data_IF_250549259096
#
_entry.id   IF_250549259096
#
_cell.length_a   1.000
_cell.length_b   1.000
_cell.length_c   1.000
_cell.angle_alpha   90.00
_cell.angle_beta   90.00
_cell.angle_gamma   90.00
#
_symmetry.space_group_name_H-M   'P 1'
#
loop_
_entity.id
_entity.type
_entity.pdbx_description
1 polymer ?
#
# COMPACT_ATOMS: atom_id res chain seq x y z
N UNK A 1 -26.20 -16.22 25.37
CA UNK A 1 -24.65 -16.54 25.51
C UNK A 1 -24.08 -15.56 24.70
N UNK A 2 -23.72 -14.05 24.35
CA UNK A 2 -22.72 -13.47 23.51
C UNK A 2 -21.35 -14.40 23.51
N UNK A 3 -20.58 -14.51 22.17
CA UNK A 3 -19.31 -15.21 22.18
C UNK A 3 -18.83 -13.75 22.77
N UNK A 4 -17.98 -13.29 23.37
CA UNK A 4 -16.85 -12.21 23.36
C UNK A 4 -16.01 -13.08 22.51
N UNK A 5 -16.07 -12.24 21.12
CA UNK A 5 -14.84 -12.39 20.09
C UNK A 5 -13.51 -11.85 20.77
N UNK A 6 -12.56 -12.38 21.40
CA UNK A 6 -11.35 -12.34 21.82
C UNK A 6 -10.80 -11.00 20.61
N UNK A 7 -11.02 -9.62 20.82
CA UNK A 7 -10.18 -8.75 19.60
C UNK A 7 -8.70 -9.27 19.91
N UNK A 8 -9.24 -9.36 18.62
CA UNK A 8 -6.95 -9.76 18.36
C UNK A 8 -6.41 -8.55 18.36
N UNK A 9 -5.07 -8.68 19.14
CA UNK A 9 -4.23 -7.63 19.17
C UNK A 9 -3.74 -6.74 18.22
N UNK A 10 -3.97 -5.30 17.79
CA UNK A 10 -3.96 -4.68 16.90
C UNK A 10 -3.13 -3.48 17.25
N UNK A 11 -2.57 -2.95 16.47
CA UNK A 11 -1.90 -1.84 16.17
C UNK A 11 -2.48 -0.91 15.64
N UNK A 12 -3.45 0.40 16.24
CA UNK A 12 -4.29 1.51 15.89
C UNK A 12 -2.96 2.93 15.23
N UNK A 13 -3.00 3.10 14.18
CA UNK A 13 -2.30 3.91 13.66
C UNK A 13 -3.19 5.41 12.89
N UNK A 14 -3.04 6.07 13.83
CA UNK A 14 -3.83 7.90 13.56
C UNK A 14 -2.66 8.50 12.52
N UNK A 15 -2.98 8.65 11.11
CA UNK A 15 -2.58 9.03 10.25
C UNK A 15 -2.71 10.87 10.08
N UNK A 16 -3.53 11.59 10.86
CA UNK A 16 -3.98 12.86 10.73
C UNK A 16 -4.82 13.32 12.48
N UNK A 17 -4.16 14.00 12.61
CA UNK A 17 -4.82 14.57 14.26
C UNK A 17 -5.81 14.03 14.89
N UNK A 18 -5.72 14.02 16.28
CA UNK A 18 -6.46 13.27 17.24
C UNK A 18 -8.60 13.56 16.57
N UNK A 19 -8.47 15.15 16.23
CA UNK A 19 -9.83 15.29 15.38
C UNK A 19 -10.30 15.08 14.26
N UNK A 20 -9.34 14.79 13.19
CA UNK A 20 -9.43 14.30 11.96
C UNK A 20 -10.03 12.89 11.52
N UNK A 21 -9.89 11.89 12.72
CA UNK A 21 -11.16 10.76 12.41
C UNK A 21 -10.17 9.47 11.61
N UNK A 22 -8.62 9.66 11.17
CA UNK A 22 -8.37 8.89 9.82
C UNK A 22 -7.41 7.82 10.53
N UNK A 23 -7.37 6.69 10.66
CA UNK A 23 -6.52 5.57 11.38
C UNK A 23 -7.10 4.24 10.94
N UNK A 24 -5.62 3.41 10.93
CA UNK A 24 -5.81 2.06 10.24
C UNK A 24 -5.70 1.44 11.50
N UNK A 25 -6.63 0.13 11.64
CA UNK A 25 -6.73 -0.98 12.33
C UNK A 25 -6.01 -1.99 11.77
N UNK A 26 -4.51 -2.38 12.80
CA UNK A 26 -3.70 -3.69 11.57
C UNK A 26 -3.47 -4.67 12.99
N UNK A 27 -3.90 -5.66 12.75
CA UNK A 27 -3.75 -6.53 13.50
C UNK A 27 -2.05 -7.37 13.76
N UNK A 28 -1.29 -7.35 14.94
CA UNK A 28 0.13 -7.28 14.94
C UNK A 28 0.88 -8.47 14.30
N UNK A 29 -0.20 -9.74 13.85
CA UNK A 29 0.51 -10.70 12.78
C UNK A 29 0.43 -10.30 11.85
N UNK A 30 -0.07 -9.34 11.17
CA UNK A 30 -0.04 -8.78 10.05
C UNK A 30 1.28 -8.05 9.57
N UNK A 31 1.53 -7.28 10.63
CA UNK A 31 3.07 -6.32 10.75
C UNK A 31 4.31 -7.46 10.84
N UNK A 32 4.07 -7.96 12.41
CA UNK A 32 5.03 -8.94 11.96
C UNK A 32 5.58 -10.01 10.99
N UNK A 33 4.46 -10.60 10.19
CA UNK A 33 4.61 -11.46 9.03
C UNK A 33 5.43 -10.42 7.95
N UNK A 34 5.00 -9.21 7.80
CA UNK A 34 5.78 -8.55 6.90
C UNK A 34 7.15 -7.38 6.88
N UNK A 35 7.28 -7.22 8.34
CA UNK A 35 8.58 -6.28 9.02
C UNK A 35 8.66 -7.13 10.08
N UNK A 36 10.24 -6.77 10.22
CA UNK A 36 10.81 -7.26 11.30
C UNK A 36 10.86 -5.79 12.20
N UNK A 37 10.28 -4.87 12.55
CA UNK A 37 10.39 -3.78 13.25
C UNK A 37 9.20 -3.13 12.73
N UNK A 38 8.09 -3.44 14.04
CA UNK A 38 6.70 -2.55 13.92
C UNK A 38 6.93 -0.97 13.65
N UNK A 39 7.61 -0.50 14.48
CA UNK A 39 7.66 1.54 14.36
C UNK A 39 7.91 1.44 12.75
N UNK A 40 8.97 1.10 12.50
CA UNK A 40 9.58 1.14 11.11
C UNK A 40 8.32 0.65 9.37
N UNK A 41 7.43 -0.05 10.39
CA UNK A 41 6.52 -0.64 9.03
C UNK A 41 5.48 0.16 9.56
N UNK A 42 4.83 0.84 10.34
CA UNK A 42 4.01 1.68 10.80
C UNK A 42 4.21 3.20 10.09
N UNK A 43 5.47 3.37 9.96
CA UNK A 43 5.96 4.39 9.12
C UNK A 43 5.44 4.29 7.77
N UNK A 44 6.08 3.50 7.70
CA UNK A 44 6.23 3.32 5.66
C UNK A 44 4.77 3.12 5.47
N UNK A 45 3.67 2.97 6.82
CA UNK A 45 2.41 2.86 5.97
C UNK A 45 2.03 4.33 6.06
N UNK A 46 2.29 5.37 7.00
CA UNK A 46 2.00 6.64 7.10
C UNK A 46 2.55 7.08 6.03
N UNK A 47 4.09 6.63 5.30
CA UNK A 47 4.32 7.47 4.24
C UNK A 47 3.71 7.19 2.72
N UNK A 48 3.28 5.69 2.95
CA UNK A 48 2.73 5.19 1.40
C UNK A 48 1.22 6.27 1.22
N UNK A 49 0.56 6.06 2.38
CA UNK A 49 -1.08 7.09 2.49
C UNK A 49 -0.73 8.33 2.27
N UNK A 50 -0.09 9.09 3.04
CA UNK A 50 0.33 10.56 2.97
C UNK A 50 1.65 11.30 2.18
N UNK A 51 2.15 10.25 1.45
CA UNK A 51 3.40 10.93 0.62
C UNK A 51 4.64 11.47 1.64
N UNK A 52 4.20 11.47 2.25
CA UNK A 52 5.38 12.72 2.97
C UNK A 52 6.04 11.80 4.31
N UNK A 53 7.38 12.53 4.66
CA UNK A 53 8.33 11.81 5.91
C UNK A 53 7.76 12.21 6.80
N UNK A 54 7.69 11.21 8.22
CA UNK A 54 7.65 11.73 9.39
C UNK A 54 7.80 10.26 10.11
N UNK A 55 7.27 10.46 11.97
CA UNK A 55 7.92 8.99 12.69
C UNK A 55 6.50 8.86 13.47
N UNK A 56 7.00 7.82 14.16
CA UNK A 56 5.86 7.18 14.65
C UNK A 56 5.91 7.49 15.92
N UNK A 57 4.71 7.80 16.37
CA UNK A 57 5.05 8.85 18.27
C UNK A 57 3.60 8.24 19.14
N UNK A 58 4.08 8.18 20.26
CA UNK A 58 2.85 7.31 21.44
C UNK A 58 1.86 8.96 21.79
N UNK A 59 2.06 9.80 21.09
CA UNK A 59 1.05 11.07 21.37
C UNK A 59 1.52 12.01 19.70
N UNK A 60 1.02 12.90 19.57
CA UNK A 60 1.07 13.72 18.64
C UNK A 60 2.19 14.91 19.39
N UNK A 61 2.16 14.71 20.78
CA UNK A 61 2.78 15.97 21.35
C UNK A 61 4.74 15.19 21.33
N UNK A 62 5.00 13.70 21.53
CA UNK A 62 5.79 13.37 21.75
C UNK A 62 7.00 13.16 20.69
N UNK A 63 8.10 12.89 21.10
CA UNK A 63 9.41 12.78 20.19
C UNK A 63 8.75 11.62 19.57
N UNK A 64 9.62 11.28 18.63
CA UNK A 64 8.94 9.87 17.44
C UNK A 64 9.90 9.36 18.04
N UNK A 65 9.56 8.08 18.04
CA UNK A 65 10.15 6.31 18.00
C UNK A 65 10.99 6.33 17.66
N UNK A 66 12.12 5.64 17.51
CA UNK A 66 12.86 5.11 16.45
C UNK A 66 12.54 3.60 15.37
N UNK A 67 12.64 3.32 14.75
CA UNK A 67 12.55 2.69 13.69
C UNK A 67 12.55 1.14 14.06
N UNK A 68 13.67 1.02 14.77
CA UNK A 68 13.92 -0.19 15.70
C UNK A 68 13.55 -0.39 16.96
N UNK A 69 12.54 0.52 17.40
CA UNK A 69 11.74 0.59 18.90
C UNK A 69 10.88 -0.46 19.10
N UNK A 70 10.82 -1.35 19.90
CA UNK A 70 9.73 -2.54 19.89
C UNK A 70 8.32 -1.91 20.52
N UNK A 71 7.40 -2.03 19.45
CA UNK A 71 5.61 -1.98 20.18
C UNK A 71 5.33 -2.67 20.12
N UNK A 72 4.27 -3.20 21.17
CA UNK A 72 3.31 -3.38 21.86
C UNK A 72 1.39 -3.27 21.51
N UNK A 73 0.68 -3.96 21.11
CA UNK A 73 -0.34 -3.48 20.95
C UNK A 73 -0.86 -2.15 21.41
N UNK A 74 -1.07 -1.26 20.57
CA UNK A 74 -1.61 -0.16 20.98
C UNK A 74 -2.39 0.52 19.74
N UNK A 75 -2.33 2.29 20.49
CA UNK A 75 -2.56 3.52 19.71
C UNK A 75 -0.82 3.96 19.62
N UNK A 76 -0.68 4.63 17.81
CA UNK A 76 0.30 5.30 17.79
C UNK A 76 0.25 6.18 16.50
N UNK A 77 0.41 7.12 16.45
CA UNK A 77 0.56 8.35 15.23
C UNK A 77 1.50 8.20 14.82
N UNK A 78 1.42 9.03 13.29
CA UNK A 78 2.45 9.17 12.27
C UNK A 78 2.16 10.33 12.39
N UNK A 79 3.34 11.39 12.69
CA UNK A 79 4.20 12.87 13.32
C UNK A 79 4.26 12.74 12.37
N UNK A 80 4.24 14.16 11.59
CA UNK A 80 4.82 15.21 10.24
C UNK A 80 5.86 16.13 11.45
N UNK A 81 7.19 16.39 10.79
CA UNK A 81 8.28 17.23 11.18
C UNK A 81 7.29 18.58 10.35
N UNK A 82 7.09 19.62 11.28
CA UNK A 82 6.57 21.07 11.07
C UNK A 82 5.25 21.71 10.79
N UNK A 83 4.07 20.41 11.10
CA UNK A 83 2.59 20.44 11.25
C UNK A 83 2.20 21.28 10.73
N UNK A 84 1.88 20.92 9.64
CA UNK A 84 0.19 21.05 9.32
C UNK A 84 0.05 20.86 8.10
N UNK A 85 -1.34 20.88 7.73
CA UNK A 85 -2.18 20.02 6.45
C UNK A 85 -1.31 18.93 5.90
N UNK A 86 -1.36 17.78 6.41
CA UNK A 86 -0.74 16.35 5.61
C UNK A 86 -1.84 15.47 4.79
N UNK A 87 -2.72 15.98 4.65
CA UNK A 87 -3.82 15.18 3.77
C UNK A 87 -3.50 16.49 2.24
N UNK A 88 -3.46 17.21 2.17
CA UNK A 88 -2.26 18.00 0.87
C UNK A 88 -1.51 17.27 0.10
N UNK A 89 -0.99 16.13 0.26
CA UNK A 89 -0.09 15.83 0.29
C UNK A 89 -0.71 14.28 -0.12
N UNK A 90 -1.96 13.76 0.36
CA UNK A 90 -1.99 11.97 0.58
C UNK A 90 -1.99 11.86 -1.34
N UNK A 91 -1.18 10.55 -1.60
CA UNK A 91 -0.79 9.93 -2.39
C UNK A 91 -2.16 9.19 -3.28
N UNK A 92 -3.13 9.26 -2.90
CA UNK A 92 -4.86 8.80 -3.63
C UNK A 92 -5.34 9.36 -2.38
N UNK A 93 -6.22 10.53 -2.85
CA UNK A 93 -7.08 11.53 -2.34
C UNK A 93 -8.82 10.02 -2.71
N UNK A 94 -8.70 9.73 -3.56
CA UNK A 94 -9.78 8.56 -3.95
C UNK A 94 -9.98 8.05 -2.60
N UNK A 95 -8.83 7.05 -2.47
CA UNK A 95 -8.52 6.14 -0.88
C UNK A 95 -8.90 6.77 -0.06
N UNK A 96 -9.26 8.57 0.17
CA UNK A 96 -9.98 8.94 0.90
C UNK A 96 -11.33 9.94 0.83
N UNK A 97 -11.56 9.62 -0.21
CA UNK A 97 -12.57 10.24 -0.82
C UNK A 97 -13.79 9.78 -1.44
N UNK A 98 -13.75 8.26 -2.05
CA UNK A 98 -14.92 7.74 -2.33
C UNK A 98 -15.06 7.95 -3.90
N UNK A 99 -14.92 8.91 -4.31
CA UNK A 99 -15.38 9.99 -5.82
C UNK A 99 -14.90 9.06 -6.85
N UNK A 100 -15.52 8.33 -7.54
CA UNK A 100 -14.90 7.78 -8.78
C UNK A 100 -15.71 8.37 -9.99
N UNK A 101 -14.50 8.84 -10.50
CA UNK A 101 -15.13 9.53 -12.37
C UNK A 101 -13.89 8.34 -13.20
N UNK A 102 -14.53 7.48 -14.02
CA UNK A 102 -13.88 6.79 -15.02
C UNK A 102 -13.64 7.21 -16.27
N UNK A 103 -12.13 7.93 -16.22
CA UNK A 103 -12.06 8.28 -17.79
C UNK A 103 -11.19 7.24 -18.50
N UNK A 104 -12.04 6.22 -19.32
CA UNK A 104 -10.87 5.73 -19.89
C UNK A 104 -11.60 6.27 -21.32
N UNK A 105 -10.86 6.03 -22.57
CA UNK A 105 -11.05 6.34 -23.77
C UNK A 105 -10.49 5.45 -24.89
N UNK A 106 -9.43 4.42 -24.14
CA UNK A 106 -8.73 3.61 -24.97
C UNK A 106 -9.24 2.41 -24.68
N UNK A 107 -8.85 1.27 -26.08
CA UNK A 107 -9.30 -0.38 -25.74
C UNK A 107 -8.23 -0.86 -25.59
N UNK A 108 -8.18 -1.75 -24.41
CA UNK A 108 -7.21 -2.57 -24.23
C UNK A 108 -6.73 -3.69 -24.99
N UNK A 109 -6.59 -3.71 -25.84
CA UNK A 109 -6.36 -4.79 -26.89
C UNK A 109 -5.10 -5.31 -27.04
N UNK A 110 -3.74 -4.40 -26.71
CA UNK A 110 -2.95 -4.82 -27.31
C UNK A 110 -1.81 -5.04 -25.67
N UNK A 111 -2.49 -4.81 -24.66
CA UNK A 111 -1.37 -4.17 -23.35
C UNK A 111 -0.92 -5.96 -22.95
N UNK A 112 -1.99 -6.71 -22.44
CA UNK A 112 -1.85 -7.95 -22.09
C UNK A 112 -0.57 -8.89 -22.76
N UNK A 113 -0.70 -8.85 -24.20
CA UNK A 113 0.30 -9.35 -25.27
C UNK A 113 1.64 -8.40 -24.97
N UNK A 114 1.91 -7.20 -24.73
CA UNK A 114 3.15 -6.60 -24.98
C UNK A 114 3.97 -6.98 -23.52
N UNK A 115 3.38 -7.24 -22.58
CA UNK A 115 3.86 -7.35 -20.98
C UNK A 115 3.98 -8.77 -21.42
N UNK A 116 3.52 -9.87 -21.75
CA UNK A 116 3.96 -11.08 -21.93
C UNK A 116 4.86 -11.35 -23.10
N UNK A 117 5.22 -10.36 -24.11
CA UNK A 117 6.57 -10.41 -24.57
C UNK A 117 7.90 -9.95 -23.93
N UNK A 118 6.70 -9.25 -22.97
CA UNK A 118 8.91 -8.32 -22.19
C UNK A 118 9.08 -9.60 -20.86
N UNK A 119 7.86 -9.95 -20.35
CA UNK A 119 8.29 -10.86 -19.34
C UNK A 119 8.64 -12.38 -19.08
N UNK A 120 7.96 -12.73 -20.20
CA UNK A 120 8.07 -14.41 -21.28
C UNK A 120 7.38 -15.26 -20.19
N UNK A 121 7.38 -15.19 -18.92
CA UNK A 121 7.08 -16.14 -17.55
C UNK A 121 6.57 -15.03 -16.54
N UNK A 122 5.76 -15.75 -15.94
CA UNK A 122 4.98 -15.26 -14.41
C UNK A 122 6.58 -14.39 -13.53
N UNK A 123 6.77 -13.62 -12.95
CA UNK A 123 7.77 -12.73 -11.99
C UNK A 123 8.10 -13.23 -10.67
N UNK A 124 6.65 -14.22 -10.22
CA UNK A 124 6.61 -14.29 -9.09
C UNK A 124 7.17 -16.12 -8.71
N UNK A 125 6.20 -16.88 -9.97
CA UNK A 125 6.71 -18.30 -10.19
C UNK A 125 7.31 -19.11 -10.78
N UNK A 126 7.61 -18.21 -12.37
CA UNK A 126 8.34 -18.92 -13.45
C UNK A 126 6.97 -19.55 -14.10
N UNK A 127 5.97 -19.78 -13.68
CA UNK A 127 4.95 -20.15 -14.62
C UNK A 127 4.96 -19.55 -16.08
N UNK A 128 4.49 -20.36 -17.13
CA UNK A 128 4.66 -20.38 -18.46
C UNK A 128 3.24 -19.38 -18.70
N UNK A 129 3.47 -18.78 -20.18
CA UNK A 129 2.82 -17.57 -20.28
C UNK A 129 1.79 -18.03 -20.53
N UNK A 130 1.36 -19.12 -21.12
CA UNK A 130 -0.14 -19.88 -21.16
C UNK A 130 -0.53 -20.32 -19.85
N UNK A 131 -0.05 -20.05 -18.41
CA UNK A 131 -1.00 -20.40 -17.24
C UNK A 131 -0.70 -18.79 -16.66
N UNK A 132 -0.49 -17.34 -17.35
CA UNK A 132 0.11 -16.32 -17.01
C UNK A 132 -0.86 -15.35 -17.74
N UNK A 133 -1.20 -14.14 -16.74
CA UNK A 133 -1.86 -12.63 -17.36
C UNK A 133 -1.23 -11.86 -17.10
N UNK A 134 -1.29 -11.11 -18.29
CA UNK A 134 -0.33 -9.84 -18.06
C UNK A 134 -1.51 -8.56 -17.27
N UNK A 135 -1.12 -7.98 -16.36
CA UNK A 135 -2.23 -7.22 -15.74
C UNK A 135 -1.63 -5.41 -15.64
N UNK A 136 -2.27 -4.92 -15.31
CA UNK A 136 -1.75 -3.64 -14.95
C UNK A 136 -1.79 -3.35 -13.10
N UNK A 137 -0.57 -2.61 -13.11
CA UNK A 137 -0.04 -1.96 -11.65
C UNK A 137 -1.21 -1.30 -10.95
N UNK A 138 -1.22 -0.25 -11.32
CA UNK A 138 -2.56 0.51 -11.50
C UNK A 138 -3.32 0.26 -12.60
N UNK A 139 -4.66 0.23 -12.00
CA UNK A 139 -5.87 -0.48 -12.32
C UNK A 139 -5.92 0.20 -14.10
N UNK A 140 -6.37 -0.78 -15.06
CA UNK A 140 -6.92 0.27 -16.02
C UNK A 140 -8.08 0.84 -15.39
N UNK A 141 -9.03 0.41 -15.17
CA UNK A 141 -10.37 1.06 -14.84
C UNK A 141 -9.85 2.61 -14.16
N UNK A 142 -8.89 2.95 -13.73
CA UNK A 142 -8.45 4.65 -13.23
C UNK A 142 -8.18 5.18 -14.37
N UNK A 143 -7.75 5.24 -15.50
CA UNK A 143 -7.77 5.59 -16.73
C UNK A 143 -5.77 6.57 -16.35
N UNK A 144 -5.81 7.30 -17.72
CA UNK A 144 -4.43 8.65 -17.81
C UNK A 144 -4.20 9.12 -16.83
N UNK A 145 -5.33 9.96 -16.99
CA UNK A 145 -5.29 11.26 -15.48
C UNK A 145 -5.24 10.54 -14.45
N UNK A 146 -5.80 9.58 -13.66
CA UNK A 146 -5.67 9.46 -12.59
C UNK A 146 -3.62 8.95 -12.46
N UNK A 147 -3.03 8.04 -13.55
CA UNK A 147 -1.91 7.62 -13.69
C UNK A 147 -0.87 9.11 -13.34
N UNK A 148 -1.78 10.08 -14.20
CA UNK A 148 -0.67 11.30 -14.33
C UNK A 148 -0.95 12.09 -12.73
N UNK A 149 -2.15 11.69 -12.03
CA UNK A 149 -2.17 12.46 -10.85
C UNK A 149 -0.80 11.96 -9.92
N UNK A 150 -1.16 10.29 -10.01
CA UNK A 150 -0.16 9.73 -8.82
C UNK A 150 1.03 10.30 -9.34
N UNK A 151 1.86 10.32 -10.20
CA UNK A 151 3.04 10.41 -10.82
C UNK A 151 3.70 12.18 -10.70
N UNK A 152 2.14 12.57 -10.39
CA UNK A 152 2.58 14.24 -10.12
C UNK A 152 3.16 14.10 -8.67
N UNK A 153 2.38 13.76 -8.07
CA UNK A 153 2.09 14.02 -6.31
C UNK A 153 3.03 12.93 -5.74
N UNK A 154 3.64 12.08 -6.32
CA UNK A 154 4.65 11.38 -6.04
C UNK A 154 5.79 12.82 -6.32
N UNK A 155 5.95 13.19 -5.37
CA UNK A 155 7.22 14.60 -5.58
C UNK A 155 8.78 13.36 -6.01
N UNK A 156 9.48 14.02 -7.11
CA UNK A 156 10.37 12.89 -7.63
C UNK A 156 11.09 12.42 -6.75
N UNK A 157 10.81 11.30 -6.83
CA UNK A 157 12.18 10.32 -5.81
C UNK A 157 13.77 10.80 -6.83
N UNK A 158 14.43 10.82 -5.88
CA UNK A 158 15.54 11.72 -6.72
C UNK A 158 16.41 10.43 -8.27
N UNK A 159 15.78 9.51 -8.11
CA UNK A 159 16.51 8.57 -9.75
C UNK A 159 15.16 8.24 -10.14
N UNK A 160 14.01 7.99 -9.64
CA UNK A 160 13.22 7.26 -10.25
C UNK A 160 12.23 8.71 -11.78
N UNK A 161 13.01 8.82 -12.76
CA UNK A 161 11.89 9.43 -14.23
C UNK A 161 11.06 8.76 -14.45
N UNK A 162 10.04 8.78 -13.58
CA UNK A 162 8.72 8.41 -14.36
C UNK A 162 7.92 9.59 -15.19
N UNK A 163 8.32 10.55 -15.02
CA UNK A 163 7.68 11.84 -15.67
C UNK A 163 7.39 11.33 -17.62
N UNK A 164 7.38 10.53 -18.09
CA UNK A 164 7.24 10.24 -19.40
C UNK A 164 6.34 8.77 -19.18
N UNK A 165 5.76 8.64 -17.77
CA UNK A 165 4.66 7.63 -17.64
C UNK A 165 3.23 8.44 -18.10
N UNK A 166 2.88 8.53 -19.17
CA UNK A 166 1.74 9.25 -19.48
C UNK A 166 0.07 8.52 -19.83
N UNK A 167 0.29 7.14 -19.83
CA UNK A 167 -0.72 6.48 -19.85
C UNK A 167 -0.76 4.92 -19.42
N UNK A 168 -1.93 4.70 -18.99
CA UNK A 168 -2.05 4.04 -17.93
C UNK A 168 -1.23 2.33 -18.48
N UNK A 169 -1.95 2.39 -19.81
CA UNK A 169 -1.48 1.11 -20.75
C UNK A 169 0.25 0.81 -21.43
N UNK A 170 0.75 1.87 -20.46
CA UNK A 170 2.05 1.83 -20.65
C UNK A 170 2.85 0.54 -20.35
N UNK A 171 3.55 -0.26 -20.83
CA UNK A 171 4.00 -1.69 -20.41
C UNK A 171 4.58 -1.55 -18.99
N UNK A 172 5.27 -0.47 -18.58
CA UNK A 172 5.60 -0.15 -17.61
C UNK A 172 4.85 -0.08 -16.23
N UNK A 173 3.67 -0.12 -16.66
CA UNK A 173 2.93 -0.25 -15.44
C UNK A 173 1.78 -1.60 -15.50
N UNK A 174 2.38 -2.73 -15.87
CA UNK A 174 2.69 -4.06 -16.47
C UNK A 174 3.02 -4.80 -15.45
N UNK A 175 2.59 -6.13 -15.27
CA UNK A 175 3.10 -7.37 -15.01
C UNK A 175 2.61 -8.81 -15.42
N UNK A 176 3.46 -9.06 -15.38
CA UNK A 176 2.66 -10.76 -16.22
C UNK A 176 2.96 -11.96 -14.65
N UNK A 177 2.05 -12.10 -13.95
CA UNK A 177 1.55 -13.21 -12.75
C UNK A 177 0.57 -14.09 -13.18
N UNK A 178 1.14 -15.49 -12.49
CA UNK A 178 0.03 -16.47 -12.78
C UNK A 178 -1.50 -16.61 -12.23
N UNK A 179 -2.36 -17.16 -13.38
CA UNK A 179 -3.14 -17.38 -12.74
C UNK A 179 -3.80 -17.14 -11.67
N UNK A 180 -3.37 -17.93 -10.70
CA UNK A 180 -3.73 -18.00 -9.18
C UNK A 180 -3.54 -17.01 -8.44
N UNK A 181 -2.42 -16.07 -8.28
CA UNK A 181 -2.12 -15.16 -7.81
C UNK A 181 -3.19 -13.90 -8.49
N UNK A 182 -3.22 -13.67 -9.64
CA UNK A 182 -3.99 -12.62 -10.00
C UNK A 182 -5.53 -13.02 -9.29
N UNK A 183 -5.54 -13.97 -9.10
CA UNK A 183 -7.00 -14.14 -8.35
C UNK A 183 -6.94 -13.57 -7.15
N UNK A 184 -5.89 -13.61 -6.34
CA UNK A 184 -5.67 -13.30 -4.86
C UNK A 184 -4.92 -11.92 -5.12
N UNK A 185 -4.77 -11.60 -6.15
CA UNK A 185 -4.79 -9.82 -6.27
C UNK A 185 -6.06 -9.07 -6.17
N UNK A 186 -6.50 -9.83 -7.27
CA UNK A 186 -8.47 -9.37 -7.45
C UNK A 186 -9.18 -9.00 -6.37
N UNK A 187 -9.31 -9.86 -5.32
CA UNK A 187 -9.67 -10.30 -3.86
C UNK A 187 -8.96 -10.00 -2.96
N UNK A 188 -8.22 -8.83 -3.15
CA UNK A 188 -7.31 -7.99 -2.27
C UNK A 188 -6.97 -9.00 -1.48
N UNK A 189 -5.92 -10.53 -1.33
CA UNK A 189 -5.14 -11.18 -0.96
C UNK A 189 -4.07 -10.90 -0.91
N UNK A 190 -3.85 -10.50 -2.02
CA UNK A 190 -1.98 -10.14 -2.43
C UNK A 190 -2.08 -9.05 -2.79
N UNK A 191 -0.32 -8.30 -2.38
CA UNK A 191 -0.17 -7.51 -2.54
C UNK A 191 1.78 -7.34 -3.26
N UNK A 192 1.54 -6.19 -3.49
CA UNK A 192 3.41 -6.23 -3.90
C UNK A 192 4.02 -5.60 -2.82
N UNK A 193 5.37 -5.59 -2.51
CA UNK A 193 5.75 -4.67 -1.30
C UNK A 193 7.13 -4.84 -1.95
N UNK A 194 7.65 -3.53 -3.01
CA UNK A 194 9.23 -3.00 -3.34
C UNK A 194 10.17 -3.40 -2.11
N UNK A 195 11.19 -3.66 -1.73
CA UNK A 195 12.29 -3.39 -0.84
C UNK A 195 13.36 -4.26 -1.79
N UNK A 196 14.35 -2.88 -1.70
CA UNK A 196 14.14 -1.84 -0.55
C UNK A 196 13.44 -0.44 -1.49
N UNK A 197 12.54 0.29 -0.51
CA UNK A 197 12.34 1.54 -1.04
C UNK A 197 12.27 2.72 0.37
N UNK A 198 11.86 3.92 0.13
CA UNK A 198 12.14 4.94 0.94
C UNK A 198 12.13 4.93 2.11
N UNK A 199 11.72 4.05 2.83
CA UNK A 199 11.37 3.63 4.23
C UNK A 199 12.12 2.29 5.26
N UNK A 200 11.62 0.82 3.88
CA UNK A 200 12.16 -0.45 4.20
C UNK A 200 13.15 -0.73 3.35
N UNK A 201 14.28 -1.73 4.27
CA UNK A 201 15.37 -2.41 3.57
C UNK A 201 14.77 -3.81 3.69
N UNK A 202 15.48 -4.29 2.44
CA UNK A 202 15.26 -5.86 2.37
C UNK A 202 16.07 -6.82 3.59
N UNK A 203 16.74 -6.23 4.44
CA UNK A 203 16.91 -6.80 5.50
C UNK A 203 15.68 -6.76 6.94
N UNK A 204 14.62 -5.84 6.72
CA UNK A 204 13.63 -5.52 7.11
C UNK A 204 12.42 -6.60 7.59
N UNK A 205 12.76 -7.02 6.22
CA UNK A 205 11.25 -8.03 5.79
C UNK A 205 11.98 -9.45 6.29
N UNK A 206 10.97 -10.21 7.12
CA UNK A 206 11.66 -11.74 7.57
C UNK A 206 11.94 -12.36 6.71
N UNK A 207 12.83 -13.49 7.00
CA UNK A 207 12.90 -14.59 5.60
C UNK A 207 11.58 -15.41 6.03
N UNK A 208 11.44 -16.20 4.51
CA UNK A 208 10.18 -16.52 4.34
C UNK A 208 10.44 -17.82 5.34
N UNK A 209 8.98 -17.78 6.28
CA UNK A 209 8.80 -18.79 7.33
C UNK A 209 8.88 -19.97 6.69
N UNK A 210 9.33 -21.17 6.66
CA UNK A 210 9.20 -22.83 6.19
C UNK A 210 7.86 -23.01 6.41
N UNK A 211 6.60 -22.41 7.22
CA UNK A 211 5.51 -22.55 7.35
C UNK A 211 4.62 -21.63 6.13
N UNK A 212 3.81 -22.28 5.87
CA UNK A 212 2.28 -21.11 5.34
C UNK A 212 2.39 -20.20 6.29
N UNK A 213 1.98 -18.97 6.08
CA UNK A 213 1.41 -18.22 6.93
C UNK A 213 0.05 -18.28 6.04
N UNK A 214 -0.76 -18.28 6.50
CA UNK A 214 -2.18 -17.89 6.53
C UNK A 214 -2.26 -16.44 6.48
N UNK A 215 -2.02 -15.26 5.77
CA UNK A 215 -2.13 -14.18 5.85
C UNK A 215 -3.44 -13.49 5.63
N UNK A 216 -4.70 -14.04 6.24
CA UNK A 216 -6.27 -14.14 5.96
C UNK A 216 -6.70 -12.60 7.68
N UNK A 217 -5.43 -11.95 7.65
CA UNK A 217 -6.24 -10.83 8.60
C UNK A 217 -6.27 -9.79 7.89
N UNK A 218 -7.96 -9.24 7.31
CA UNK A 218 -8.41 -8.10 7.02
C UNK A 218 -7.68 -6.65 7.22
N UNK A 219 -7.26 -5.88 6.78
CA UNK A 219 -7.09 -4.61 7.20
C UNK A 219 -8.31 -3.91 6.75
N UNK A 220 -9.02 -3.43 7.97
CA UNK A 220 -10.64 -2.45 8.09
C UNK A 220 -9.74 -1.16 8.15
N UNK A 221 -10.10 -0.13 6.78
CA UNK A 221 -9.91 0.96 7.32
C UNK A 221 -11.16 1.55 7.84
N UNK A 222 -11.35 2.13 8.77
CA UNK A 222 -12.59 2.95 9.73
C UNK A 222 -12.83 4.88 9.44
N UNK A 223 -13.58 5.01 8.74
CA UNK A 223 -14.09 6.59 8.57
C UNK A 223 -15.34 6.97 9.22
N UNK A 224 -15.28 7.99 10.16
CA UNK A 224 -16.31 8.27 11.31
C UNK A 224 -16.90 9.49 11.19
N UNK A 225 -17.53 9.92 9.72
CA UNK A 225 -18.40 11.08 9.66
C UNK A 225 -19.06 11.00 8.16
N UNK A 226 -19.60 10.54 7.89
CA UNK A 226 -21.33 11.45 8.92
C UNK A 226 -22.47 10.37 8.27
N UNK A 227 -23.01 10.92 9.98
CA UNK A 227 -24.61 10.23 9.28
C UNK A 227 -25.35 12.12 9.77
N UNK A 228 -26.44 12.53 9.65
CA UNK A 228 -26.89 13.90 9.63
C UNK A 228 -27.85 13.63 8.56
#
# INVERSE_FOLDING_TARGET
MADAQSEQPAFRLHLVSELDGLYLDIPTSVVSAVCLYPAKYLRFLGYCILGVDGTIAEDFKSEGLRDEDPLDAGVYYFVREGGENVLEHAVDPEALTYSHVPETTNTRDYFPSLVIARDVSCIFTNASEEMSQGIHIVPFSKGDAWLKYIVEARTAEENENVSNLTTISDIRNGMLIAEHLYKMIDIKKLVVLKTPNRVLNCTDIPPPSNSNINLYGDVQIHDTHCSG
#
